data_IF_241736942036
#
_entry.id   IF_241736942036
#
_cell.length_a   1.000
_cell.length_b   1.000
_cell.length_c   1.000
_cell.angle_alpha   90.00
_cell.angle_beta   90.00
_cell.angle_gamma   90.00
#
_symmetry.space_group_name_H-M   'P 1'
#
loop_
_entity.id
_entity.type
_entity.pdbx_description
1 polymer ?
#
# COMPACT_ATOMS: atom_id res chain seq x y z
N UNK A 1 2.91 -9.18 -13.07
CA UNK A 1 4.32 -8.64 -12.51
C UNK A 1 4.09 -7.19 -12.62
N UNK A 2 3.83 -6.44 -13.39
CA UNK A 2 3.39 -5.10 -12.88
C UNK A 2 2.92 -4.49 -12.07
N UNK A 3 1.71 -4.86 -11.82
CA UNK A 3 0.95 -4.88 -10.09
C UNK A 3 2.01 -4.97 -9.56
N UNK A 4 3.12 -6.00 -9.45
CA UNK A 4 3.58 -6.04 -7.87
C UNK A 4 4.64 -4.92 -8.02
N UNK A 5 5.25 -4.49 -9.24
CA UNK A 5 6.37 -3.33 -9.46
C UNK A 5 5.78 -2.19 -8.89
N UNK A 6 4.63 -1.70 -9.42
CA UNK A 6 3.34 -0.64 -8.84
C UNK A 6 3.59 -0.29 -7.70
N UNK A 7 2.95 -1.29 -6.98
CA UNK A 7 2.73 -1.76 -5.71
C UNK A 7 3.55 -1.34 -4.73
N UNK A 8 5.17 -1.67 -4.98
CA UNK A 8 6.56 -1.89 -4.50
C UNK A 8 7.17 -0.16 -4.95
N UNK A 9 6.86 0.25 -5.95
CA UNK A 9 7.17 1.98 -6.10
C UNK A 9 6.36 2.98 -5.55
N UNK A 10 5.00 2.23 -5.23
CA UNK A 10 4.46 3.57 -4.36
C UNK A 10 4.31 3.02 -3.33
N UNK A 11 4.94 2.33 -2.50
CA UNK A 11 5.19 2.06 -1.64
C UNK A 11 6.60 2.82 -0.73
N UNK A 12 7.23 2.33 -1.78
CA UNK A 12 8.51 3.70 -1.39
C UNK A 12 7.91 4.60 -1.14
N UNK A 13 7.21 4.97 -2.57
CA UNK A 13 6.67 7.19 -2.59
C UNK A 13 6.37 6.88 -1.50
N UNK A 14 5.55 6.20 -0.54
CA UNK A 14 4.81 6.73 0.42
C UNK A 14 5.51 6.56 2.16
N UNK A 15 6.27 5.82 1.79
CA UNK A 15 7.20 5.96 2.97
C UNK A 15 8.69 6.25 3.30
N UNK A 16 8.99 7.12 1.80
CA UNK A 16 10.32 7.94 1.22
C UNK A 16 11.56 7.74 1.21
N UNK A 17 11.44 6.59 1.36
CA UNK A 17 12.70 5.61 1.23
C UNK A 17 12.98 4.07 1.07
N UNK A 18 13.81 3.64 0.67
CA UNK A 18 13.66 2.25 0.83
C UNK A 18 14.18 1.73 1.83
N UNK A 19 13.59 0.55 1.66
CA UNK A 19 13.61 -0.27 3.32
C UNK A 19 14.82 -0.97 3.05
N UNK A 20 15.67 -1.76 4.05
CA UNK A 20 16.72 -2.46 4.03
C UNK A 20 16.19 -4.17 4.23
N UNK A 21 14.83 -4.48 4.52
CA UNK A 21 14.12 -5.95 4.37
C UNK A 21 12.86 -5.98 4.04
N UNK A 22 12.09 -6.77 2.72
CA UNK A 22 10.97 -6.64 2.67
C UNK A 22 10.49 -8.19 3.34
N UNK A 23 8.91 -7.83 3.77
CA UNK A 23 8.40 -9.28 4.22
C UNK A 23 7.48 -9.73 3.15
N UNK A 24 7.14 -10.74 2.46
CA UNK A 24 6.06 -10.85 1.87
C UNK A 24 5.83 -12.41 1.54
N UNK A 25 4.40 -13.22 1.53
CA UNK A 25 3.93 -14.05 1.04
C UNK A 25 5.05 -15.11 0.62
N UNK A 26 5.52 -14.64 -0.26
CA UNK A 26 6.33 -15.66 -1.40
C UNK A 26 6.14 -16.24 -2.72
N UNK A 27 4.79 -14.95 -3.04
CA UNK A 27 4.47 -15.11 -4.45
C UNK A 27 5.60 -15.18 -5.25
N UNK A 28 5.88 -15.54 -6.78
CA UNK A 28 6.40 -15.94 -7.52
C UNK A 28 7.24 -14.16 -8.25
N UNK A 29 5.96 -13.03 -8.19
CA UNK A 29 6.35 -12.16 -8.91
C UNK A 29 7.27 -11.40 -7.78
N UNK A 30 7.24 -11.22 -6.52
CA UNK A 30 7.46 -10.00 -5.46
C UNK A 30 9.29 -10.40 -5.52
N UNK A 31 10.26 -11.39 -5.80
CA UNK A 31 11.58 -11.38 -5.57
C UNK A 31 12.33 -10.68 -6.99
N UNK A 32 11.49 -10.69 -8.03
CA UNK A 32 12.06 -9.74 -8.95
C UNK A 32 11.43 -8.49 -9.24
N UNK A 33 10.14 -8.28 -8.63
CA UNK A 33 9.50 -6.73 -8.49
C UNK A 33 10.64 -5.84 -7.37
N UNK A 34 10.70 -6.53 -6.61
CA UNK A 34 11.30 -6.14 -5.40
C UNK A 34 12.80 -5.62 -5.69
N UNK A 35 13.47 -6.56 -6.55
CA UNK A 35 14.66 -6.38 -7.16
C UNK A 35 14.96 -5.38 -8.05
N UNK A 36 13.89 -5.25 -9.19
CA UNK A 36 13.97 -4.08 -10.19
C UNK A 36 13.56 -2.60 -9.33
N UNK A 37 12.37 -2.32 -8.18
CA UNK A 37 12.18 -1.67 -7.93
C UNK A 37 12.78 -0.76 -6.78
N UNK A 38 12.97 -1.65 -5.69
CA UNK A 38 14.11 -1.25 -4.65
C UNK A 38 15.61 -2.01 -5.06
N UNK A 39 15.96 -2.53 -5.37
CA UNK A 39 17.35 -2.71 -5.97
C UNK A 39 17.47 -3.50 -5.43
N UNK A 40 18.74 -4.75 -5.51
CA UNK A 40 19.09 -6.10 -5.19
C UNK A 40 19.60 -6.13 -4.02
N UNK A 41 19.68 -5.24 -3.18
CA UNK A 41 20.66 -4.81 -1.58
C UNK A 41 19.23 -4.97 -0.74
N UNK A 42 17.66 -5.15 -1.01
CA UNK A 42 16.94 -5.34 -0.71
C UNK A 42 16.79 -6.67 -0.06
N UNK A 43 16.76 -7.01 1.42
CA UNK A 43 16.68 -8.20 1.73
C UNK A 43 15.14 -9.24 1.71
N UNK A 44 14.98 -10.13 1.07
CA UNK A 44 13.37 -10.15 0.42
C UNK A 44 13.11 -11.58 1.89
N UNK A 45 12.42 -11.26 2.71
CA UNK A 45 12.30 -13.03 3.91
C UNK A 45 10.62 -13.11 3.37
N UNK A 46 10.83 -14.12 3.45
CA UNK A 46 9.33 -15.10 3.47
C UNK A 46 8.74 -16.54 4.10
N UNK A 47 9.57 -16.09 5.77
CA UNK A 47 9.44 -16.07 6.98
C UNK A 47 7.72 -16.72 7.25
N UNK A 48 7.25 -18.01 7.50
CA UNK A 48 5.89 -18.08 7.69
C UNK A 48 5.28 -17.27 9.25
N UNK A 49 6.71 -16.80 10.36
CA UNK A 49 5.97 -15.82 11.64
C UNK A 49 6.04 -14.57 10.95
N UNK A 50 6.86 -13.82 9.93
CA UNK A 50 6.85 -12.59 9.93
C UNK A 50 5.34 -12.17 9.35
N UNK A 51 5.18 -13.65 7.65
CA UNK A 51 3.88 -13.59 7.57
C UNK A 51 2.72 -13.41 8.08
N UNK A 52 2.79 -14.06 9.52
CA UNK A 52 1.70 -14.25 10.48
C UNK A 52 1.41 -12.47 11.30
N UNK A 53 2.51 -11.60 11.46
CA UNK A 53 2.13 -10.41 11.47
C UNK A 53 1.51 -9.81 10.04
N UNK A 54 1.89 -9.74 9.24
CA UNK A 54 0.87 -9.40 8.08
C UNK A 54 -0.53 -9.76 7.92
N UNK A 55 -0.80 -10.96 8.11
CA UNK A 55 -2.57 -11.25 7.68
C UNK A 55 -3.01 -11.17 9.63
N UNK A 56 -2.23 -10.47 10.46
CA UNK A 56 -2.59 -9.93 11.94
C UNK A 56 -2.96 -8.63 11.24
N UNK A 57 -2.32 -7.90 10.61
CA UNK A 57 -2.45 -6.34 10.11
C UNK A 57 -3.51 -6.30 9.31
N UNK A 58 -3.91 -7.40 8.48
CA UNK A 58 -4.98 -7.48 7.65
C UNK A 58 -6.45 -8.02 8.19
N UNK A 59 -6.14 -8.06 9.50
CA UNK A 59 -7.81 -8.92 9.72
C UNK A 59 -8.33 -8.02 10.27
N UNK A 60 -7.94 -6.66 10.07
CA UNK A 60 -9.04 -5.50 10.36
C UNK A 60 -10.20 -5.09 9.54
N UNK A 61 -9.57 -4.85 7.89
CA UNK A 61 -9.68 -4.81 7.15
C UNK A 61 -10.59 -6.07 6.62
N UNK A 62 -10.20 -7.77 6.70
CA UNK A 62 -11.01 -8.80 6.13
C UNK A 62 -12.37 -8.71 7.31
N UNK A 63 -12.27 -8.13 8.48
CA UNK A 63 -13.53 -8.09 9.32
C UNK A 63 -14.85 -7.48 8.60
N UNK A 64 -14.12 -6.02 7.94
CA UNK A 64 -14.99 -5.42 7.48
C UNK A 64 -15.93 -5.52 5.95
N UNK A 65 -14.50 -6.14 5.31
CA UNK A 65 -15.28 -6.36 3.92
C UNK A 65 -16.02 -7.89 3.69
N UNK A 66 -15.65 -8.93 4.46
CA UNK A 66 -15.89 -10.22 4.69
C UNK A 66 -17.73 -10.39 4.75
N UNK A 67 -18.44 -9.26 5.59
CA UNK A 67 -19.52 -9.47 5.85
C UNK A 67 -20.46 -9.06 4.05
N UNK A 68 -19.51 -8.07 3.54
CA UNK A 68 -20.39 -7.51 2.01
C UNK A 68 -20.28 -8.28 0.69
N UNK A 69 -19.85 -9.22 0.67
CA UNK A 69 -19.37 -10.52 0.21
C UNK A 69 -18.70 -9.68 -0.48
N UNK A 70 -17.53 -8.98 -0.80
CA UNK A 70 -16.44 -8.40 -1.61
C UNK A 70 -17.05 -7.20 -1.88
N UNK A 71 -16.33 -6.49 -2.90
CA UNK A 71 -16.92 -4.79 -3.45
C UNK A 71 -18.13 -4.70 -4.39
N UNK A 72 -18.05 -5.72 -5.22
CA UNK A 72 -18.52 -5.92 -6.22
C UNK A 72 -17.89 -5.10 -7.64
N UNK A 73 -17.50 -3.95 -7.88
CA UNK A 73 -16.35 -2.97 -8.56
C UNK A 73 -14.94 -2.40 -7.99
N UNK A 74 -14.26 -1.92 -9.03
CA UNK A 74 -12.70 -1.67 -8.17
C UNK A 74 -12.81 -0.43 -7.54
N UNK A 75 -13.88 0.72 -8.19
CA UNK A 75 -14.33 2.14 -7.78
C UNK A 75 -14.73 1.49 -5.96
N UNK A 76 -15.48 0.98 -5.91
CA UNK A 76 -15.94 0.74 -4.72
C UNK A 76 -15.22 0.12 -3.39
N UNK A 77 -14.42 -0.94 -4.20
CA UNK A 77 -12.94 -1.00 -3.53
C UNK A 77 -12.14 -0.42 -3.02
N UNK A 78 -11.60 0.43 -4.15
CA UNK A 78 -10.79 2.16 -3.77
C UNK A 78 -11.40 3.42 -3.02
N UNK A 79 -12.76 3.31 -3.00
CA UNK A 79 -13.39 3.91 -2.24
C UNK A 79 -13.33 3.72 -0.47
N UNK A 80 -13.48 2.46 -0.32
CA UNK A 80 -13.47 1.10 0.54
C UNK A 80 -12.12 1.21 1.25
N UNK A 81 -11.03 1.21 0.71
CA UNK A 81 -9.65 1.28 0.91
C UNK A 81 -9.47 2.54 1.58
N UNK A 82 -9.70 3.55 0.97
CA UNK A 82 -9.25 4.94 1.07
C UNK A 82 -9.67 5.40 2.49
N UNK A 83 -11.44 4.82 2.51
CA UNK A 83 -12.50 5.36 3.82
C UNK A 83 -11.40 4.98 5.18
N UNK A 84 -10.72 3.60 4.62
CA UNK A 84 -10.61 2.55 5.79
C UNK A 84 -9.11 2.81 6.34
N UNK A 85 -8.41 3.12 5.30
CA UNK A 85 -7.36 3.75 5.76
C UNK A 85 -6.86 5.29 6.46
N UNK A 86 -8.24 5.59 6.06
CA UNK A 86 -7.91 7.61 6.38
C UNK A 86 -8.86 6.37 8.44
N UNK A 87 -9.54 6.12 8.73
CA UNK A 87 -10.07 5.25 9.89
C UNK A 87 -9.12 4.93 10.97
N UNK A 88 -8.10 3.87 9.74
CA UNK A 88 -6.96 3.63 10.29
C UNK A 88 -5.93 4.29 11.27
N UNK A 89 -5.34 4.74 10.34
CA UNK A 89 -4.71 5.89 10.18
C UNK A 89 -4.23 7.19 11.04
N UNK A 90 -5.61 7.86 11.20
CA UNK A 90 -6.26 9.17 11.40
C UNK A 90 -7.56 9.11 12.65
N UNK A 91 -8.63 8.21 12.21
CA UNK A 91 -9.02 7.93 13.60
C UNK A 91 -9.00 7.15 14.26
N UNK A 92 -7.70 6.37 14.13
CA UNK A 92 -7.27 5.50 15.45
C UNK A 92 -5.97 5.24 15.35
N UNK A 93 -5.03 6.56 15.94
CA UNK A 93 -3.73 6.88 16.04
C UNK A 93 -3.24 5.53 16.66
N UNK A 94 -2.06 4.66 16.71
CA UNK A 94 -1.11 3.56 16.77
C UNK A 94 -0.20 4.81 17.65
N UNK A 95 -0.92 5.06 18.93
CA UNK A 95 -0.07 5.24 19.72
C UNK A 95 1.45 4.87 20.15
N UNK A 96 2.71 5.46 19.65
CA UNK A 96 4.36 4.74 20.43
C UNK A 96 3.93 5.44 21.76
N UNK A 97 4.33 4.61 22.88
CA UNK A 97 3.84 4.35 24.18
C UNK A 97 4.84 5.80 24.58
N UNK A 98 3.59 6.81 24.81
CA UNK A 98 4.45 8.53 25.63
C UNK A 98 4.94 9.29 24.33
N UNK A 99 4.00 9.05 23.15
CA UNK A 99 4.43 10.00 22.09
C UNK A 99 2.97 10.55 21.63
N UNK A 100 2.79 11.82 21.95
CA UNK A 100 1.43 12.68 21.33
C UNK A 100 1.48 13.52 20.24
N UNK A 101 0.84 13.20 19.55
CA UNK A 101 0.78 13.89 17.69
C UNK A 101 -0.45 14.29 17.89
N UNK A 102 -0.73 15.21 17.38
CA UNK A 102 -1.89 16.59 17.62
C UNK A 102 -2.45 15.13 16.18
N UNK A 103 -3.98 15.99 16.30
CA UNK A 103 -4.76 15.60 15.14
C UNK A 103 -4.30 15.99 14.04
N UNK A 104 -4.30 17.35 13.62
CA UNK A 104 -3.80 18.17 12.82
C UNK A 104 -2.31 17.61 11.78
N UNK A 105 -1.33 17.31 12.63
CA UNK A 105 0.02 16.46 12.15
C UNK A 105 -0.79 15.71 11.46
N UNK A 106 -1.61 14.73 12.11
CA UNK A 106 -1.44 13.60 11.46
C UNK A 106 -2.17 13.18 10.27
N UNK A 107 -3.15 14.58 10.16
CA UNK A 107 -4.19 14.30 8.99
C UNK A 107 -3.00 15.30 7.98
N UNK A 108 -1.89 16.07 8.12
CA UNK A 108 -1.14 16.40 7.24
C UNK A 108 -0.39 14.80 6.53
N UNK A 109 0.32 14.01 7.34
CA UNK A 109 1.07 13.34 7.22
C UNK A 109 0.07 11.82 5.86
N UNK A 110 -0.73 11.86 6.39
CA UNK A 110 -2.00 11.05 5.65
C UNK A 110 -2.52 11.66 3.75
N UNK A 111 -2.34 12.78 4.18
CA UNK A 111 -2.81 13.80 2.73
C UNK A 111 -1.52 13.64 1.74
N UNK A 112 -0.19 14.07 2.78
CA UNK A 112 0.76 13.88 1.99
C UNK A 112 1.12 12.44 1.24
N UNK A 113 1.05 11.27 2.21
CA UNK A 113 1.48 9.68 1.19
C UNK A 113 -0.01 9.65 1.11
N UNK A 114 -1.60 10.59 0.88
CA UNK A 114 -2.36 9.80 -0.58
C UNK A 114 -2.24 10.18 -1.92
N UNK A 115 -1.91 11.63 -1.75
CA UNK A 115 -0.69 12.50 -2.89
C UNK A 115 0.13 11.90 -3.35
N UNK A 116 1.19 11.05 -2.96
CA UNK A 116 2.23 10.27 -3.05
C UNK A 116 1.83 8.88 -3.79
N UNK A 117 0.61 8.35 -3.34
CA UNK A 117 0.05 7.08 -3.75
C UNK A 117 -0.60 7.58 -5.09
N UNK A 118 -1.13 9.09 -5.48
CA UNK A 118 -2.10 9.45 -6.74
C UNK A 118 -1.25 9.71 -7.80
N UNK A 119 -0.04 10.36 -7.19
CA UNK A 119 0.94 11.04 -8.21
C UNK A 119 1.57 9.89 -9.08
N UNK A 120 1.84 8.64 -8.24
CA UNK A 120 2.37 7.43 -8.55
C UNK A 120 1.17 6.65 -9.23
N UNK A 121 -0.03 6.65 -9.35
CA UNK A 121 -0.90 6.04 -9.26
C UNK A 121 -1.52 7.20 -10.89
N UNK A 122 -1.20 7.95 -11.63
CA UNK A 122 -1.44 8.53 -12.24
C UNK A 122 -0.75 8.73 -13.57
N UNK A 123 0.18 7.69 -13.86
CA UNK A 123 0.61 7.66 -15.24
C UNK A 123 -0.02 6.19 -15.96
N UNK A 124 -0.94 6.24 -15.71
CA UNK A 124 -1.45 4.68 -16.54
C UNK A 124 -3.03 5.09 -16.76
N UNK A 125 -3.07 6.40 -17.72
CA UNK A 125 -3.90 6.39 -18.92
C UNK A 125 -3.48 7.48 -19.72
N UNK A 126 -4.44 7.15 -20.81
CA UNK A 126 -4.16 7.74 -22.21
C UNK A 126 -3.19 8.11 -23.06
N UNK A 127 -2.70 6.98 -24.01
CA UNK A 127 -2.21 7.07 -25.01
C UNK A 127 -3.39 6.47 -25.94
N UNK A 128 -3.84 7.70 -26.46
CA UNK A 128 -4.89 7.31 -27.53
C UNK A 128 -4.18 6.69 -28.70
N UNK A 129 -4.15 5.43 -28.95
CA UNK A 129 -3.92 4.60 -30.05
C UNK A 129 -4.14 5.56 -31.49
N UNK A 130 -3.48 6.06 -32.49
CA UNK A 130 -3.70 6.08 -33.36
C UNK A 130 -5.42 6.38 -34.45
N UNK A 131 -5.04 7.52 -34.38
CA UNK A 131 -6.08 8.49 -35.67
C UNK A 131 -4.68 8.04 -36.69
N UNK A 132 -4.86 7.49 -37.55
CA UNK A 132 -4.24 7.88 -38.99
C UNK A 132 -4.59 6.55 -39.75
N UNK A 133 -4.96 7.57 -41.07
CA UNK A 133 -5.19 7.11 -42.42
C UNK A 133 -6.32 6.15 -42.72
#
# INVERSE_FOLDING_TARGET
MEAAQQFFKQAVAVVGHTPQSVTTDGHRSYPRAISETMGKNVQHRTNKYLNNRLEQDHRGIKQRYYPMRGFGTIEAAARFCCAFDELRNYLRPRRTMGEVVSLLEQRRAFLQRLVALQTHGLRNEITPSGSQA
#
